data_IF_053722211538
#
_entry.id   IF_053722211538
#
_cell.length_a   1.000
_cell.length_b   1.000
_cell.length_c   1.000
_cell.angle_alpha   90.00
_cell.angle_beta   90.00
_cell.angle_gamma   90.00
#
_symmetry.space_group_name_H-M   'P 1'
#
loop_
_entity.id
_entity.type
_entity.pdbx_description
1 polymer ?
#
# COMPACT_ATOMS: atom_id res chain seq x y z
N UNK A 1 19.52 10.89 -7.05
CA UNK A 1 18.27 10.38 -5.81
C UNK A 1 17.86 9.10 -7.18
N UNK A 2 17.96 7.87 -6.33
CA UNK A 2 18.35 6.65 -6.85
C UNK A 2 17.34 6.01 -8.07
N UNK A 3 17.54 5.79 -9.55
CA UNK A 3 17.11 4.84 -10.49
C UNK A 3 16.10 4.05 -10.25
N UNK A 4 15.97 3.35 -9.15
CA UNK A 4 14.62 2.81 -8.69
C UNK A 4 13.34 3.47 -8.88
N UNK A 5 13.38 4.80 -8.07
CA UNK A 5 11.95 5.52 -8.78
C UNK A 5 11.98 5.85 -10.12
N UNK A 6 12.31 5.41 -11.26
CA UNK A 6 12.75 5.36 -12.59
C UNK A 6 11.10 4.37 -13.61
N UNK A 7 11.08 3.19 -12.48
CA UNK A 7 10.82 2.19 -12.16
C UNK A 7 8.93 2.03 -11.68
N UNK A 8 9.01 3.33 -10.39
CA UNK A 8 7.97 3.70 -10.46
C UNK A 8 7.60 3.94 -8.90
N UNK A 9 6.73 4.99 -8.55
CA UNK A 9 6.72 5.61 -7.27
C UNK A 9 7.39 4.64 -5.50
N UNK A 10 8.14 5.14 -5.20
CA UNK A 10 8.07 4.35 -4.42
C UNK A 10 7.62 5.06 -2.85
N UNK A 11 7.04 4.38 -2.10
CA UNK A 11 5.97 5.07 -0.94
C UNK A 11 6.91 4.20 0.20
N UNK A 12 7.42 5.09 1.42
CA UNK A 12 8.25 4.86 2.51
C UNK A 12 6.69 5.10 3.56
N UNK A 13 5.89 3.96 4.21
CA UNK A 13 5.06 3.97 5.08
C UNK A 13 5.95 4.17 6.71
N UNK A 14 5.48 5.13 7.25
CA UNK A 14 6.59 5.72 8.23
C UNK A 14 5.46 5.48 9.54
N UNK A 15 5.60 4.92 10.48
CA UNK A 15 5.58 4.30 11.58
C UNK A 15 5.84 5.03 12.96
N UNK A 16 5.52 5.93 13.44
CA UNK A 16 5.95 6.71 15.48
C UNK A 16 5.20 7.17 16.02
N UNK A 17 5.54 7.12 17.08
CA UNK A 17 4.59 7.29 18.26
C UNK A 17 4.04 9.25 18.01
N UNK A 18 4.84 9.74 16.94
CA UNK A 18 4.48 11.27 16.62
C UNK A 18 4.03 11.34 15.70
N UNK A 19 4.47 10.50 14.31
CA UNK A 19 3.74 10.91 12.88
C UNK A 19 3.46 9.22 12.45
N UNK A 20 2.44 9.09 11.94
CA UNK A 20 1.93 8.28 10.57
C UNK A 20 1.97 8.17 9.59
N UNK A 21 2.43 8.37 8.40
CA UNK A 21 3.01 9.11 7.53
C UNK A 21 2.80 8.01 5.73
N UNK A 22 2.55 8.70 4.88
CA UNK A 22 3.07 8.15 3.48
C UNK A 22 4.54 9.63 2.77
N UNK A 23 5.72 8.84 2.72
CA UNK A 23 6.44 9.73 2.05
C UNK A 23 6.46 8.73 0.59
N UNK A 24 6.00 9.82 -0.38
CA UNK A 24 5.93 9.02 -1.30
C UNK A 24 7.20 9.79 -2.61
N UNK A 25 7.48 8.99 -3.49
CA UNK A 25 8.93 9.42 -4.14
C UNK A 25 8.72 9.46 -5.33
N UNK A 26 8.58 10.07 -6.07
CA UNK A 26 8.68 9.97 -7.91
C UNK A 26 10.07 10.83 -8.04
N UNK A 27 10.93 10.58 -9.59
CA UNK A 27 11.48 11.37 -10.03
C UNK A 27 11.10 12.79 -10.00
N UNK A 28 9.77 13.42 -10.08
CA UNK A 28 9.81 14.41 -9.76
C UNK A 28 9.62 15.16 -8.70
N UNK A 29 10.03 14.43 -7.64
CA UNK A 29 9.92 15.01 -6.00
C UNK A 29 10.14 13.68 -4.70
N UNK A 30 9.71 14.51 -3.80
CA UNK A 30 9.38 13.78 -2.45
C UNK A 30 8.18 14.49 -1.91
N UNK A 31 6.72 13.66 -1.80
CA UNK A 31 5.78 14.09 -0.97
C UNK A 31 4.92 13.77 0.05
N UNK A 32 4.98 14.48 0.64
CA UNK A 32 4.70 14.01 2.48
C UNK A 32 2.82 13.73 2.46
N UNK A 33 2.25 12.68 2.54
CA UNK A 33 1.20 12.47 2.58
C UNK A 33 0.40 12.05 3.90
N UNK A 34 -0.25 12.88 4.55
CA UNK A 34 -0.32 12.31 6.25
C UNK A 34 -2.01 11.55 5.89
N UNK A 35 -2.05 10.81 6.97
CA UNK A 35 -2.46 9.16 7.32
C UNK A 35 -3.44 9.32 8.48
N UNK A 36 -4.33 10.25 8.21
CA UNK A 36 -4.86 10.97 9.56
C UNK A 36 -5.76 9.93 10.38
N UNK A 37 -6.14 8.91 10.07
CA UNK A 37 -7.02 7.39 10.25
C UNK A 37 -5.70 6.90 10.87
N UNK A 38 -4.40 6.99 10.71
CA UNK A 38 -3.70 5.86 11.01
C UNK A 38 -2.40 6.56 12.60
N UNK A 39 -2.36 5.71 13.67
CA UNK A 39 -1.79 5.95 14.24
C UNK A 39 -0.94 4.67 15.00
N UNK A 40 -0.44 4.54 15.75
CA UNK A 40 0.34 3.90 16.33
C UNK A 40 -0.44 3.41 17.56
N UNK A 41 -1.23 4.12 17.66
CA UNK A 41 -2.38 2.84 18.63
C UNK A 41 -3.06 2.18 17.52
N UNK A 42 -3.87 2.73 16.36
CA UNK A 42 -4.39 2.18 15.66
C UNK A 42 -4.04 0.80 14.96
N UNK A 43 -2.70 1.06 15.07
CA UNK A 43 -1.92 0.09 14.16
C UNK A 43 -1.64 -1.12 15.08
N UNK A 44 -2.06 -0.72 16.68
CA UNK A 44 -1.86 -1.87 17.91
C UNK A 44 -3.02 -2.91 17.79
N UNK A 45 -3.97 -1.98 17.78
CA UNK A 45 -5.29 -2.73 18.10
C UNK A 45 -5.63 -3.82 16.70
N UNK A 46 -5.38 -3.27 15.16
CA UNK A 46 -4.74 -4.56 13.72
C UNK A 46 -4.14 -5.40 14.44
N UNK A 47 -2.74 -5.41 14.85
CA UNK A 47 -1.53 -6.53 15.30
C UNK A 47 -2.20 -7.51 15.82
N UNK A 48 -3.05 -7.70 16.39
CA UNK A 48 -3.76 -8.63 17.65
C UNK A 48 -4.90 -9.24 16.67
N UNK A 49 -5.56 -8.73 15.47
CA UNK A 49 -6.44 -9.14 15.03
C UNK A 49 -5.95 -9.59 13.32
N UNK A 50 -5.44 -10.80 12.93
CA UNK A 50 -5.32 -11.21 11.53
C UNK A 50 -5.98 -11.45 10.67
N UNK A 51 -7.46 -11.13 10.96
CA UNK A 51 -8.66 -11.50 9.77
C UNK A 51 -9.04 -10.02 8.84
N UNK A 52 -10.17 -10.22 7.84
CA UNK A 52 -10.31 -9.71 6.73
C UNK A 52 -10.63 -8.04 7.58
N UNK A 53 -10.85 -7.53 8.40
CA UNK A 53 -11.04 -6.13 9.31
C UNK A 53 -9.65 -5.78 9.14
N UNK A 54 -8.69 -6.21 9.03
CA UNK A 54 -7.15 -5.63 9.12
C UNK A 54 -7.20 -5.22 7.62
N UNK A 55 -7.22 -6.53 6.89
CA UNK A 55 -7.09 -6.09 5.59
C UNK A 55 -8.08 -4.79 4.69
N UNK A 56 -9.45 -4.42 5.22
CA UNK A 56 -10.05 -3.77 5.26
C UNK A 56 -9.75 -2.28 5.34
N UNK A 57 -9.26 -2.38 6.19
CA UNK A 57 -8.38 -1.07 7.30
C UNK A 57 -7.30 -0.44 6.44
N UNK A 58 -6.84 -1.86 6.58
CA UNK A 58 -4.92 -1.45 5.75
C UNK A 58 -5.24 -0.43 4.29
N UNK A 59 -6.68 -1.27 3.36
CA UNK A 59 -6.88 -0.52 2.68
C UNK A 59 -7.76 0.65 2.49
N UNK A 60 -8.65 1.07 3.45
CA UNK A 60 -9.37 2.15 3.48
C UNK A 60 -8.51 3.37 4.02
N UNK A 61 -7.58 3.08 4.73
CA UNK A 61 -7.23 3.74 5.50
C UNK A 61 -5.56 4.26 5.53
N UNK A 62 -4.61 3.60 4.91
CA UNK A 62 -3.42 3.39 3.97
C UNK A 62 -3.26 3.28 2.61
N UNK A 63 -3.89 1.85 2.14
CA UNK A 63 -3.71 1.99 0.48
C UNK A 63 -4.60 2.66 -0.23
N UNK A 64 -5.73 2.97 -0.03
CA UNK A 64 -6.32 3.45 -1.19
C UNK A 64 -6.21 5.39 -0.93
N UNK A 65 -5.63 5.80 -0.15
CA UNK A 65 -5.41 7.09 -0.15
C UNK A 65 -3.93 7.48 -0.94
N UNK A 66 -2.94 6.76 -0.55
CA UNK A 66 -1.50 6.33 -0.97
C UNK A 66 -1.90 6.38 -2.87
N UNK A 67 -2.73 5.29 -3.16
CA UNK A 67 -3.23 5.05 -4.47
C UNK A 67 -4.00 6.47 -5.20
N UNK A 68 -5.11 6.91 -4.49
CA UNK A 68 -5.52 8.21 -4.74
C UNK A 68 -4.49 9.48 -5.00
N UNK A 69 -3.64 9.55 -4.05
CA UNK A 69 -2.54 10.43 -4.25
C UNK A 69 -1.75 10.42 -5.06
N UNK A 70 -1.53 9.23 -5.71
CA UNK A 70 -0.76 8.72 -7.10
C UNK A 70 -1.38 8.86 -8.30
N UNK A 71 -2.39 9.10 -8.15
CA UNK A 71 -3.51 9.18 -9.39
C UNK A 71 -4.29 7.61 -9.87
N UNK A 72 -3.83 6.85 -9.30
CA UNK A 72 -4.37 5.22 -9.50
C UNK A 72 -5.75 4.79 -9.50
N UNK A 73 -6.73 5.76 -9.56
CA UNK A 73 -8.24 5.82 -9.21
C UNK A 73 -9.00 4.45 -9.87
N UNK A 74 -8.38 3.86 -10.85
CA UNK A 74 -8.73 2.83 -12.00
C UNK A 74 -7.98 2.20 -12.60
N UNK A 75 -8.24 0.90 -13.36
CA UNK A 75 -7.73 0.14 -14.02
C UNK A 75 -7.44 1.22 -15.16
N UNK A 76 -5.69 0.83 -15.47
CA UNK A 76 -5.07 1.57 -16.44
C UNK A 76 -5.72 1.41 -17.88
N UNK A 77 -5.49 2.53 -18.77
CA UNK A 77 -6.03 2.12 -19.99
C UNK A 77 -5.82 1.32 -21.14
N UNK A 78 -4.05 1.12 -21.16
CA UNK A 78 -2.97 0.16 -21.65
C UNK A 78 -3.45 -1.22 -20.75
N UNK A 79 -4.20 -1.37 -19.88
CA UNK A 79 -3.87 -2.44 -18.88
C UNK A 79 -2.60 -2.94 -18.39
N UNK A 80 -1.45 -2.33 -18.40
CA UNK A 80 -0.26 -2.52 -17.71
C UNK A 80 -0.61 -1.48 -16.42
N UNK A 81 -0.41 -2.00 -15.26
CA UNK A 81 -0.29 -1.67 -13.72
C UNK A 81 0.71 -0.80 -13.85
N UNK A 82 0.71 0.33 -13.02
CA UNK A 82 2.18 0.88 -12.55
C UNK A 82 2.66 0.46 -11.31
N UNK A 83 4.36 -0.08 -11.84
CA UNK A 83 4.78 -0.61 -10.33
C UNK A 83 5.00 0.32 -8.99
N UNK A 84 4.40 0.03 -7.91
CA UNK A 84 4.74 0.75 -6.74
C UNK A 84 5.61 -0.25 -5.84
N UNK A 85 6.76 0.63 -4.92
CA UNK A 85 7.70 -0.05 -4.42
C UNK A 85 6.97 0.65 -2.72
N UNK A 86 6.70 -0.36 -2.04
CA UNK A 86 6.38 -0.13 -0.92
C UNK A 86 7.27 -0.48 0.40
N UNK A 87 7.72 0.29 0.96
CA UNK A 87 8.80 -0.09 2.03
C UNK A 87 7.64 0.76 3.58
N UNK A 88 7.07 -0.66 4.11
CA UNK A 88 6.89 -0.31 5.48
C UNK A 88 7.88 -0.01 6.52
N UNK A 89 7.51 -0.04 7.37
CA UNK A 89 8.41 0.61 8.38
C UNK A 89 7.87 -0.06 10.06
N UNK A 90 8.27 -0.33 11.02
CA UNK A 90 8.33 0.00 12.52
C UNK A 90 7.02 -1.78 12.18
N UNK A 91 6.07 -1.51 13.40
CA UNK A 91 4.95 -2.05 13.03
C UNK A 91 4.02 -2.64 11.66
N UNK A 92 3.95 -1.92 10.99
CA UNK A 92 3.54 -2.32 9.55
C UNK A 92 3.95 -3.32 9.10
N UNK A 93 5.45 -3.24 9.07
CA UNK A 93 5.82 -4.71 9.02
C UNK A 93 5.79 -6.22 9.02
N UNK A 94 4.71 -6.08 9.74
CA UNK A 94 3.80 -7.33 10.32
C UNK A 94 3.04 -7.68 9.59
N UNK A 95 2.51 -6.54 8.50
CA UNK A 95 1.06 -6.49 7.82
C UNK A 95 1.10 -7.33 6.77
N UNK A 96 0.20 -7.99 6.18
CA UNK A 96 0.17 -8.69 4.85
C UNK A 96 -0.63 -7.18 3.76
N UNK A 97 0.67 -6.09 3.46
CA UNK A 97 0.57 -5.48 2.95
C UNK A 97 -0.52 -5.51 1.14
N UNK A 98 0.25 -6.63 1.09
CA UNK A 98 -0.25 -7.22 -0.23
C UNK A 98 -1.73 -7.77 -0.39
N UNK A 99 -1.85 -8.41 0.50
CA UNK A 99 -3.52 -8.74 0.40
C UNK A 99 -4.65 -8.04 1.16
N UNK A 100 -4.12 -6.34 1.21
CA UNK A 100 -5.20 -5.84 1.76
C UNK A 100 -6.36 -5.25 0.37
N UNK A 101 -7.59 -5.63 0.32
CA UNK A 101 -8.10 -5.63 -0.72
C UNK A 101 -9.97 -5.70 0.43
N UNK A 102 -10.80 -5.21 -0.06
CA UNK A 102 -12.09 -5.50 0.26
C UNK A 102 -12.67 -7.19 -0.15
N UNK A 103 -12.34 -8.02 0.84
CA UNK A 103 -13.05 -9.75 0.53
C UNK A 103 -14.56 -9.31 0.62
N UNK A 104 -14.86 -9.23 -1.03
CA UNK A 104 -16.22 -9.28 -0.72
C UNK A 104 -16.70 -11.33 -0.93
N UNK A 105 -17.14 -11.40 0.84
CA UNK A 105 -17.94 -13.10 0.38
C UNK A 105 -18.54 -13.21 -0.49
N UNK A 106 -18.50 -14.21 -1.14
CA UNK A 106 -18.99 -15.00 -2.58
C UNK A 106 -20.61 -15.30 -2.35
N UNK A 107 -21.11 -14.25 -2.91
CA UNK A 107 -22.42 -14.38 -2.89
C UNK A 107 -22.89 -14.67 -4.15
N UNK A 108 -23.36 -15.69 -5.09
CA UNK A 108 -23.00 -16.12 -6.60
C UNK A 108 -23.94 -15.04 -7.34
N UNK A 109 -22.90 -14.38 -7.83
CA UNK A 109 -23.07 -13.48 -9.37
C UNK A 109 -21.99 -12.51 -9.27
N UNK A 110 -21.52 -12.02 -10.93
CA UNK A 110 -20.97 -12.12 -11.94
C UNK A 110 -20.06 -10.30 -10.14
N UNK A 111 -18.90 -10.80 -9.46
CA UNK A 111 -18.13 -9.51 -9.31
C UNK A 111 -16.56 -9.39 -10.00
N UNK A 112 -16.65 -8.69 -10.91
CA UNK A 112 -15.95 -8.13 -11.59
C UNK A 112 -15.57 -6.59 -10.06
N UNK A 113 -14.25 -6.19 -10.03
CA UNK A 113 -14.16 -5.30 -9.06
C UNK A 113 -13.54 -5.77 -7.49
N UNK A 114 -12.44 -6.05 -7.14
CA UNK A 114 -11.72 -5.85 -6.05
C UNK A 114 -10.07 -6.11 -6.72
N UNK A 115 -9.55 -4.59 -6.93
CA UNK A 115 -8.08 -4.91 -7.07
C UNK A 115 -7.22 -5.59 -6.41
N UNK A 116 -7.09 -6.73 -6.26
CA UNK A 116 -6.04 -7.63 -5.44
C UNK A 116 -4.77 -7.95 -6.21
N UNK A 117 -4.73 -7.36 -7.21
CA UNK A 117 -3.04 -7.49 -8.32
C UNK A 117 -2.60 -6.23 -8.23
N UNK A 118 -1.75 -6.08 -7.43
CA UNK A 118 -0.24 -5.66 -7.82
C UNK A 118 0.66 -5.66 -6.30
N UNK A 119 1.43 -6.82 -5.92
CA UNK A 119 2.72 -6.39 -5.06
C UNK A 119 3.19 -7.85 -5.09
N UNK A 120 3.90 -7.35 -6.53
CA UNK A 120 5.13 -8.26 -6.85
C UNK A 120 6.67 -7.46 -5.40
N UNK A 121 6.99 -7.82 -4.25
CA UNK A 121 8.12 -8.04 -3.71
C UNK A 121 9.43 -8.28 -4.28
N UNK A 122 10.25 -7.67 -4.91
CA UNK A 122 11.76 -7.89 -4.88
C UNK A 122 12.19 -8.81 -4.26
N UNK A 123 12.26 -10.12 -4.15
CA UNK A 123 13.36 -11.11 -3.88
C UNK A 123 14.88 -10.15 -4.59
N UNK A 124 16.36 -9.78 -4.22
CA UNK A 124 17.19 -9.72 -4.42
C UNK A 124 17.59 -10.46 -5.66
N UNK A 125 17.83 -9.98 -6.97
CA UNK A 125 18.48 -11.04 -7.63
C UNK A 125 20.09 -10.77 -7.36
N UNK A 126 20.40 -11.69 -7.53
CA UNK A 126 21.65 -11.90 -6.97
C UNK A 126 22.74 -11.36 -8.22
N UNK A 127 23.73 -10.50 -8.01
CA UNK A 127 25.01 -10.46 -9.32
C UNK A 127 25.52 -11.72 -9.05
N UNK A 128 25.91 -12.71 -10.90
CA UNK A 128 26.78 -12.92 -11.25
C UNK A 128 26.41 -12.73 -12.65
#
# INVERSE_FOLDING_TARGET
>A
MSNAASYGPIVVLNVSTYRCDALIIKQSGIRLLELPHVSQETINDHVSDPQSRTLEWLWDDIICPVLDALGFTGPPSGGQWPQIWWVPTGKLTRFSIHAACHHLRRSGETAARSSCLVLRLVRRGNHT
#
